data_IF_215322963399
#
_entry.id   IF_215322963399
#
_cell.length_a   1.000
_cell.length_b   1.000
_cell.length_c   1.000
_cell.angle_alpha   90.00
_cell.angle_beta   90.00
_cell.angle_gamma   90.00
#
_symmetry.space_group_name_H-M   'P 1'
#
loop_
_entity.id
_entity.type
_entity.pdbx_description
1 polymer ?
#
# COMPACT_ATOMS: atom_id res chain seq x y z
N UNK A 1 19.38 -6.52 -4.12
CA UNK A 1 17.89 -6.41 -4.81
C UNK A 1 17.24 -7.74 -5.66
N UNK A 2 16.23 -8.37 -4.13
CA UNK A 2 15.41 -9.30 -5.20
C UNK A 2 14.55 -8.57 -6.85
N UNK A 3 15.52 -8.94 -7.89
CA UNK A 3 14.62 -8.39 -8.95
C UNK A 3 13.08 -8.61 -8.97
N UNK A 4 12.28 -7.65 -9.52
CA UNK A 4 11.03 -7.79 -9.51
C UNK A 4 10.86 -8.77 -10.40
N UNK A 5 11.41 -9.55 -11.43
CA UNK A 5 10.92 -10.76 -12.49
C UNK A 5 11.15 -12.22 -11.53
N UNK A 6 11.33 -12.15 -10.59
CA UNK A 6 11.45 -13.45 -9.02
C UNK A 6 10.06 -12.85 -8.14
N UNK A 7 9.40 -11.63 -7.76
CA UNK A 7 8.51 -11.52 -7.10
C UNK A 7 7.50 -11.52 -7.84
N UNK A 8 7.30 -10.95 -9.33
CA UNK A 8 5.70 -11.35 -10.06
C UNK A 8 4.63 -13.14 -10.03
N UNK A 9 5.85 -13.85 -10.37
CA UNK A 9 5.15 -15.27 -9.96
C UNK A 9 4.00 -15.66 -8.82
N UNK A 10 5.17 -15.16 -7.59
CA UNK A 10 4.84 -15.85 -6.23
C UNK A 10 3.58 -14.41 -5.99
N UNK A 11 3.26 -12.98 -6.53
CA UNK A 11 2.49 -12.30 -6.57
C UNK A 11 1.03 -12.95 -7.43
N UNK A 12 1.13 -13.66 -8.24
CA UNK A 12 0.39 -13.73 -9.20
C UNK A 12 0.12 -14.96 -8.73
N UNK A 13 0.37 -16.57 -7.62
CA UNK A 13 0.38 -17.10 -7.24
C UNK A 13 -0.31 -16.83 -6.30
N UNK A 14 -0.56 -15.60 -4.98
CA UNK A 14 -1.39 -14.92 -3.91
C UNK A 14 -2.73 -14.40 -4.86
N UNK A 15 -2.36 -13.73 -5.65
CA UNK A 15 -3.98 -13.10 -6.57
C UNK A 15 -4.90 -14.60 -6.49
N UNK A 16 -4.37 -16.07 -7.16
CA UNK A 16 -4.90 -17.02 -7.75
C UNK A 16 -5.65 -17.51 -6.09
N UNK A 17 -5.56 -17.36 -5.18
CA UNK A 17 -6.11 -17.99 -4.20
C UNK A 17 -6.99 -16.83 -3.51
N UNK A 18 -7.37 -15.74 -4.14
CA UNK A 18 -8.13 -14.50 -3.19
C UNK A 18 -9.06 -14.62 -4.41
N UNK A 19 -10.50 -14.30 -3.86
CA UNK A 19 -11.79 -13.79 -4.68
C UNK A 19 -12.03 -12.30 -5.60
N UNK A 20 -12.36 -12.30 -6.20
CA UNK A 20 -12.31 -11.18 -7.08
C UNK A 20 -13.60 -10.46 -6.48
N UNK A 21 -13.41 -8.82 -7.06
CA UNK A 21 -11.79 -8.00 -7.32
C UNK A 21 -10.57 -8.22 -6.46
N UNK A 22 -9.43 -8.32 -7.08
CA UNK A 22 -8.40 -7.83 -6.44
C UNK A 22 -7.71 -6.66 -6.92
N UNK A 23 -7.60 -5.86 -5.36
CA UNK A 23 -6.41 -4.30 -5.65
C UNK A 23 -5.41 -4.68 -4.47
N UNK A 24 -4.16 -3.94 -5.98
CA UNK A 24 -2.88 -3.92 -5.91
C UNK A 24 -2.87 -2.67 -5.31
N UNK A 25 -1.78 -2.03 -4.30
CA UNK A 25 -1.24 -0.56 -4.02
C UNK A 25 0.16 -1.63 -3.72
N UNK A 26 1.10 -0.58 -4.87
CA UNK A 26 2.35 -1.00 -5.02
C UNK A 26 3.15 0.02 -3.76
N UNK A 27 3.80 -0.28 -3.26
CA UNK A 27 5.09 0.62 -2.40
C UNK A 27 5.90 1.53 -2.95
N UNK A 28 6.60 2.15 -2.61
CA UNK A 28 7.57 3.55 -3.31
C UNK A 28 9.01 2.27 -3.47
N UNK A 29 9.37 1.45 -2.64
CA UNK A 29 10.57 0.81 -3.16
C UNK A 29 11.66 1.96 -3.01
N UNK A 30 13.10 1.58 -4.08
CA UNK A 30 13.71 2.26 -4.45
C UNK A 30 13.41 3.74 -5.00
N UNK A 31 12.50 4.15 -5.15
CA UNK A 31 12.41 5.05 -5.80
C UNK A 31 12.04 6.22 -4.55
N UNK A 32 11.29 6.00 -3.29
CA UNK A 32 10.66 6.92 -2.58
C UNK A 32 12.18 6.79 -1.87
N UNK A 33 13.00 5.44 -1.66
CA UNK A 33 14.32 5.62 -0.50
C UNK A 33 14.89 6.79 -1.09
N UNK A 34 14.81 7.32 -2.96
CA UNK A 34 16.11 8.18 -3.59
C UNK A 34 15.30 9.52 -3.06
N UNK A 35 13.54 9.72 -2.97
CA UNK A 35 13.30 10.99 -2.54
C UNK A 35 13.47 11.20 -1.49
N UNK A 36 13.54 9.86 -0.07
CA UNK A 36 13.70 10.14 1.20
C UNK A 36 15.60 10.79 1.18
N UNK A 37 16.12 10.22 0.26
CA UNK A 37 17.86 11.42 0.52
C UNK A 37 17.61 12.41 0.09
N UNK A 38 16.74 13.26 -1.35
CA UNK A 38 16.99 14.33 -1.68
C UNK A 38 16.01 15.07 -0.67
N UNK A 39 15.23 14.60 0.51
CA UNK A 39 14.96 15.48 1.35
C UNK A 39 15.86 15.51 2.13
N UNK A 40 16.37 14.79 2.89
CA UNK A 40 17.14 15.00 3.86
C UNK A 40 18.65 15.85 3.37
N UNK A 41 18.66 16.05 1.81
CA UNK A 41 20.25 16.61 1.23
C UNK A 41 19.37 18.20 0.98
N UNK A 42 18.03 18.57 0.92
CA UNK A 42 17.88 19.47 0.27
C UNK A 42 16.59 20.19 1.09
N UNK A 43 15.95 19.30 1.99
CA UNK A 43 14.79 20.02 2.97
C UNK A 43 13.89 19.95 2.38
N UNK A 44 13.26 19.57 1.84
CA UNK A 44 11.80 19.74 1.35
C UNK A 44 10.98 19.82 2.02
N UNK A 45 10.67 19.01 2.93
CA UNK A 45 9.58 19.16 3.96
C UNK A 45 8.68 17.81 3.66
N UNK A 46 8.61 17.00 5.44
CA UNK A 46 7.71 16.09 5.27
C UNK A 46 6.58 16.39 4.18
N UNK A 47 5.50 17.41 3.95
CA UNK A 47 4.70 17.76 3.26
C UNK A 47 4.68 17.60 1.93
N UNK A 48 5.73 18.32 1.76
CA UNK A 48 5.99 18.15 0.02
C UNK A 48 6.86 17.05 -0.12
N UNK A 49 7.60 16.16 0.24
CA UNK A 49 7.99 14.87 0.25
C UNK A 49 7.05 13.72 0.67
N UNK A 50 5.69 14.24 0.92
CA UNK A 50 4.63 13.11 1.34
C UNK A 50 3.85 13.08 -0.15
N UNK A 51 3.36 13.89 -0.38
CA UNK A 51 3.01 14.09 -1.74
C UNK A 51 3.85 13.57 -3.18
N UNK A 52 5.10 13.93 -3.09
CA UNK A 52 5.59 13.43 -4.21
C UNK A 52 5.96 11.92 -3.84
N UNK A 53 6.17 11.71 -2.73
CA UNK A 53 6.19 10.03 -2.76
C UNK A 53 4.73 9.49 -3.04
N UNK A 54 3.26 9.84 -2.67
CA UNK A 54 2.88 9.29 -3.48
C UNK A 54 2.31 9.39 -4.84
N UNK A 55 3.12 10.78 -5.54
CA UNK A 55 2.97 10.61 -6.79
C UNK A 55 3.52 9.61 -7.40
N UNK A 56 4.83 9.25 -7.36
CA UNK A 56 5.68 8.19 -7.34
C UNK A 56 5.05 6.76 -7.12
N UNK A 57 3.51 6.70 -6.63
CA UNK A 57 3.30 5.14 -6.30
C UNK A 57 2.50 5.31 -7.36
N UNK A 58 1.53 6.40 -8.02
CA UNK A 58 0.96 6.62 -8.97
C UNK A 58 2.06 6.05 -10.57
N UNK A 59 3.13 6.59 -10.43
CA UNK A 59 4.11 6.37 -11.22
C UNK A 59 4.69 4.63 -11.15
N UNK A 60 4.78 3.89 -10.01
CA UNK A 60 4.47 2.81 -9.98
C UNK A 60 3.65 1.81 -10.62
N UNK A 61 2.70 2.37 -9.93
CA UNK A 61 1.46 1.60 -10.77
C UNK A 61 1.12 1.73 -12.05
N UNK A 62 1.40 2.68 -12.70
CA UNK A 62 1.24 2.76 -14.22
C UNK A 62 2.06 2.07 -14.54
N UNK A 63 3.58 1.46 -14.26
CA UNK A 63 4.76 1.01 -14.66
C UNK A 63 4.39 -0.63 -15.16
N UNK A 64 3.79 -1.17 -13.73
CA UNK A 64 3.10 -1.99 -13.60
C UNK A 64 1.99 -2.79 -14.18
N UNK A 65 1.01 -2.25 -14.80
CA UNK A 65 0.06 -2.11 -15.43
C UNK A 65 0.41 -2.28 -17.03
N UNK A 66 1.88 -1.47 -16.86
CA UNK A 66 2.44 -1.45 -18.69
C UNK A 66 2.92 -2.72 -18.71
N UNK A 67 3.48 -3.82 -17.48
CA UNK A 67 4.36 -4.86 -17.96
C UNK A 67 3.63 -5.93 -17.11
N UNK A 68 2.01 -5.31 -17.09
CA UNK A 68 1.16 -6.71 -17.13
C UNK A 68 -0.08 -6.35 -17.53
N UNK A 69 -0.10 -6.43 -18.45
CA UNK A 69 -1.64 -6.26 -19.89
C UNK A 69 -2.96 -6.67 -19.42
N UNK A 70 -3.24 -7.82 -18.64
CA UNK A 70 -4.58 -8.55 -17.86
C UNK A 70 -4.38 -7.43 -16.34
N UNK A 71 -3.91 -6.67 -16.22
CA UNK A 71 -4.31 -5.77 -15.08
C UNK A 71 -4.49 -4.53 -15.29
N UNK A 72 -5.26 -3.87 -14.44
CA UNK A 72 -6.19 -3.03 -15.08
C UNK A 72 -5.85 -1.47 -14.05
N UNK A 73 -5.29 -0.07 -14.45
CA UNK A 73 -4.93 1.21 -13.50
C UNK A 73 -6.12 1.44 -13.38
N UNK A 74 -6.19 1.75 -11.57
CA UNK A 74 -7.32 2.08 -11.37
C UNK A 74 -7.28 4.06 -10.37
N UNK A 75 -7.51 4.81 -11.07
CA UNK A 75 -7.69 6.22 -11.08
C UNK A 75 -8.68 6.69 -9.97
N UNK A 76 -9.62 6.22 -9.40
CA UNK A 76 -11.18 6.41 -9.33
C UNK A 76 -10.93 6.53 -7.70
N UNK A 77 -11.77 7.58 -7.12
CA UNK A 77 -11.81 7.49 -5.57
C UNK A 77 -12.22 6.28 -4.80
N UNK A 78 -13.28 5.93 -5.12
CA UNK A 78 -14.15 4.99 -4.98
C UNK A 78 -13.64 3.55 -4.99
N UNK A 79 -14.04 2.35 -4.81
CA UNK A 79 -13.72 1.47 -4.75
C UNK A 79 -13.74 0.01 -5.92
N UNK A 80 -12.98 -0.57 -6.58
CA UNK A 80 -13.39 -0.89 -8.38
C UNK A 80 -14.68 -2.34 -7.84
N UNK A 81 -14.74 -1.96 -8.84
CA UNK A 81 -16.25 -2.87 -9.03
C UNK A 81 -16.40 -4.04 -10.25
N UNK A 82 -16.59 -5.20 -9.93
CA UNK A 82 -16.58 -6.34 -11.25
C UNK A 82 -15.44 -7.39 -10.85
N UNK A 83 -15.04 -8.12 -12.14
CA UNK A 83 -14.14 -8.81 -12.33
C UNK A 83 -12.50 -8.53 -12.36
N UNK A 84 -11.30 -9.14 -11.89
CA UNK A 84 -10.41 -8.80 -12.31
C UNK A 84 -9.39 -8.11 -11.07
N UNK A 85 -7.71 -7.71 -11.68
CA UNK A 85 -7.08 -7.49 -11.06
C UNK A 85 -6.79 -6.04 -10.85
N UNK A 86 -6.94 -5.06 -10.34
CA UNK A 86 -7.10 -3.38 -10.20
C UNK A 86 -5.91 -2.89 -9.45
N UNK A 87 -4.88 -2.33 -10.47
CA UNK A 87 -3.77 -1.73 -9.61
C UNK A 87 -4.30 -0.48 -9.57
N UNK A 88 -4.20 0.26 -7.70
CA UNK A 88 -4.39 1.69 -7.44
C UNK A 88 -3.59 2.60 -7.70
N UNK A 89 -3.68 3.62 -8.56
CA UNK A 89 -2.98 4.62 -8.24
C UNK A 89 -3.49 5.79 -7.14
N UNK A 90 -2.71 6.19 -6.10
CA UNK A 90 -3.10 6.29 -5.31
C UNK A 90 -3.67 7.83 -4.70
N UNK A 91 -2.81 8.72 -5.56
CA UNK A 91 -2.90 9.98 -5.15
C UNK A 91 -4.05 10.37 -5.11
N UNK A 92 -5.38 10.46 -6.50
CA UNK A 92 -6.76 10.31 -6.50
C UNK A 92 -7.60 10.22 -4.79
N UNK A 93 -7.62 9.10 -4.73
CA UNK A 93 -7.68 9.37 -3.20
C UNK A 93 -7.19 9.99 -2.04
N UNK A 94 -5.80 9.86 -2.22
CA UNK A 94 -5.45 10.36 -0.70
C UNK A 94 -5.73 11.99 -1.10
N UNK A 95 -5.45 12.47 -2.36
CA UNK A 95 -6.27 14.15 -1.90
C UNK A 95 -7.30 14.18 -2.01
N UNK A 96 -8.62 13.61 -2.17
CA UNK A 96 -10.15 13.58 -1.58
C UNK A 96 -9.89 13.50 -0.43
N UNK A 97 -9.51 11.89 0.01
CA UNK A 97 -9.33 11.84 1.51
C UNK A 97 -9.04 13.12 2.76
N UNK A 98 -7.72 13.52 1.88
CA UNK A 98 -7.44 14.81 2.95
C UNK A 98 -8.41 15.67 3.45
N UNK A 99 -9.29 16.13 1.74
CA UNK A 99 -10.14 17.07 1.99
C UNK A 99 -11.42 16.80 2.64
N UNK A 100 -12.17 15.24 2.75
CA UNK A 100 -13.26 15.42 3.27
C UNK A 100 -13.25 14.42 4.28
N UNK A 101 -12.30 14.66 4.56
CA UNK A 101 -11.84 14.31 6.34
C UNK A 101 -10.81 14.39 6.67
N UNK A 102 -10.69 15.81 7.35
CA UNK A 102 -9.62 16.50 7.39
C UNK A 102 -8.95 15.81 9.04
N UNK A 103 -9.91 15.47 9.82
CA UNK A 103 -9.83 14.91 11.08
C UNK A 103 -9.03 13.14 11.32
N UNK A 104 -9.48 12.58 9.97
CA UNK A 104 -9.26 10.94 9.85
C UNK A 104 -8.53 10.94 8.67
N UNK A 105 -8.01 11.71 7.80
CA UNK A 105 -7.23 11.36 6.80
C UNK A 105 -5.64 11.00 7.42
N UNK A 106 -4.77 10.70 6.72
CA UNK A 106 -3.52 10.30 6.93
C UNK A 106 -2.53 11.50 7.23
N UNK A 107 -1.38 11.71 8.03
CA UNK A 107 -0.62 12.80 8.39
C UNK A 107 0.02 13.06 6.76
N UNK A 108 0.13 14.15 6.61
CA UNK A 108 1.16 14.94 5.52
C UNK A 108 2.69 14.67 5.82
N UNK A 109 3.18 13.28 5.98
CA UNK A 109 4.44 13.00 6.77
C UNK A 109 4.74 11.82 6.12
N UNK A 110 6.09 11.30 6.74
CA UNK A 110 6.80 10.69 6.52
C UNK A 110 6.48 9.60 7.40
N UNK A 111 5.57 9.54 8.51
CA UNK A 111 5.11 8.82 9.56
C UNK A 111 3.69 8.14 8.52
N UNK A 112 3.26 8.28 7.69
CA UNK A 112 2.43 7.32 6.90
C UNK A 112 3.10 7.12 5.73
N UNK A 113 3.02 5.39 5.05
CA UNK A 113 3.20 5.23 3.95
C UNK A 113 2.30 4.28 3.31
N UNK A 114 3.36 3.94 2.05
CA UNK A 114 2.21 2.63 1.34
C UNK A 114 1.05 2.01 2.36
N UNK A 115 1.91 1.06 3.21
CA UNK A 115 1.26 0.17 4.26
C UNK A 115 -0.52 0.97 4.69
N UNK A 116 -0.10 2.18 5.32
CA UNK A 116 -0.94 2.75 6.18
C UNK A 116 -1.76 3.49 4.93
N UNK A 117 -1.63 4.01 3.67
CA UNK A 117 -2.61 4.18 2.66
C UNK A 117 -3.37 3.24 1.94
N UNK A 118 -3.02 1.84 2.15
CA UNK A 118 -3.65 0.78 1.64
C UNK A 118 -4.61 0.33 2.98
N UNK A 119 -4.41 0.77 3.94
CA UNK A 119 -5.31 0.49 5.35
C UNK A 119 -6.21 1.12 5.13
N UNK A 120 -5.89 2.38 5.02
CA UNK A 120 -6.93 3.72 5.16
C UNK A 120 -7.69 3.69 3.89
N UNK A 121 -7.73 3.44 2.64
CA UNK A 121 -7.87 2.75 1.15
C UNK A 121 -9.29 1.32 1.92
N UNK A 122 -8.60 0.69 2.07
CA UNK A 122 -9.53 -0.75 2.43
C UNK A 122 -10.19 -0.20 3.67
N UNK A 123 -10.45 0.43 4.52
CA UNK A 123 -11.32 0.95 5.60
C UNK A 123 -12.32 1.82 4.65
N UNK A 124 -11.75 2.68 4.02
CA UNK A 124 -13.05 3.73 3.59
C UNK A 124 -13.92 3.02 2.18
N UNK A 125 -13.43 1.87 1.86
CA UNK A 125 -13.79 1.23 0.45
C UNK A 125 -14.69 -0.09 1.74
N UNK A 126 -14.88 -0.28 2.60
CA UNK A 126 -15.54 -1.08 3.38
C UNK A 126 -14.78 -2.70 3.03
N UNK A 127 -13.69 -2.72 2.82
CA UNK A 127 -12.82 -4.13 2.39
C UNK A 127 -12.86 -4.76 3.67
N UNK A 128 -13.22 -6.07 3.81
CA UNK A 128 -13.37 -6.73 4.85
C UNK A 128 -11.83 -7.53 5.05
N UNK A 129 -10.92 -7.61 4.29
CA UNK A 129 -9.27 -8.31 4.45
C UNK A 129 -8.22 -7.36 3.48
N UNK A 130 -7.19 -7.10 4.65
CA UNK A 130 -6.19 -6.54 3.65
C UNK A 130 -4.81 -7.63 3.62
N UNK A 131 -4.03 -7.63 3.03
CA UNK A 131 -2.78 -8.32 3.23
C UNK A 131 -2.04 -7.94 2.59
N UNK A 132 -0.77 -7.74 3.41
CA UNK A 132 0.59 -6.49 2.47
C UNK A 132 1.61 -7.90 2.72
N UNK A 133 2.31 -7.51 1.39
CA UNK A 133 3.23 -8.51 1.06
C UNK A 133 4.37 -7.98 0.80
N UNK A 134 5.29 -8.66 2.00
CA UNK A 134 6.61 -7.91 2.34
C UNK A 134 7.92 -8.26 1.66
N UNK A 135 8.89 -7.88 1.03
CA UNK A 135 9.75 -8.35 0.41
C UNK A 135 11.13 -8.62 1.34
N UNK A 136 11.06 -8.30 2.47
CA UNK A 136 11.80 -8.98 3.46
C UNK A 136 11.83 -10.23 3.95
N UNK A 137 12.92 -11.40 3.65
CA UNK A 137 13.25 -12.37 4.10
C UNK A 137 13.11 -12.72 5.93
N UNK A 138 12.46 -13.45 6.11
CA UNK A 138 12.30 -14.15 7.59
C UNK A 138 11.02 -13.86 8.59
N UNK A 139 9.97 -13.02 7.25
CA UNK A 139 8.46 -13.01 8.42
C UNK A 139 7.74 -14.61 8.32
N UNK A 140 6.94 -14.64 9.53
CA UNK A 140 5.92 -15.71 9.52
C UNK A 140 4.98 -15.12 9.42
N UNK A 141 4.27 -15.78 8.77
CA UNK A 141 2.78 -15.53 8.42
C UNK A 141 2.34 -15.51 9.84
N UNK A 142 1.61 -14.18 10.14
CA UNK A 142 1.44 -13.56 11.54
C UNK A 142 -0.36 -13.67 10.75
N UNK A 143 -0.97 -15.31 11.48
CA UNK A 143 -2.08 -15.24 11.53
C UNK A 143 -2.60 -14.56 12.89
N UNK A 144 -3.92 -13.44 12.56
CA UNK A 144 -4.90 -13.17 13.41
C UNK A 144 -4.08 -11.87 14.16
N UNK A 145 -4.89 -10.83 14.32
CA UNK A 145 -4.89 -9.01 14.26
C UNK A 145 -4.64 -9.19 16.19
N UNK A 146 -3.13 -9.35 16.52
CA UNK A 146 -2.92 -8.42 17.82
C UNK A 146 -1.96 -7.52 17.27
N UNK A 147 -2.41 -6.36 17.96
CA UNK A 147 -1.23 -5.34 17.78
C UNK A 147 -0.11 -5.42 18.02
N UNK A 148 0.52 -6.00 18.92
CA UNK A 148 1.67 -6.57 19.33
C UNK A 148 2.75 -7.02 18.69
N UNK A 149 2.34 -7.44 17.18
CA UNK A 149 3.49 -8.37 16.49
C UNK A 149 3.85 -7.39 15.17
N UNK A 150 3.45 -6.36 15.09
CA UNK A 150 3.64 -4.95 14.09
C UNK A 150 4.58 -4.58 13.71
N UNK A 151 5.70 -4.33 15.07
CA UNK A 151 6.65 -3.21 15.32
C UNK A 151 7.90 -3.79 14.47
N UNK A 152 8.02 -2.60 13.25
CA UNK A 152 9.33 -2.42 12.64
C UNK A 152 8.90 -2.92 11.47
N UNK A 153 7.98 -3.29 10.88
CA UNK A 153 6.68 -4.48 10.11
C UNK A 153 6.32 -3.40 8.75
N UNK A 154 5.51 -2.55 9.97
CA UNK A 154 4.33 -1.03 9.25
C UNK A 154 5.39 -0.09 9.83
N UNK A 155 4.21 1.06 9.15
CA UNK A 155 4.43 2.28 9.64
C UNK A 155 3.82 2.56 10.79
N UNK A 156 4.09 3.67 11.31
CA UNK A 156 3.68 4.41 13.02
C UNK A 156 2.33 4.83 12.72
N UNK A 157 1.85 4.81 11.37
CA UNK A 157 0.03 5.22 10.87
C UNK A 157 -0.48 4.15 11.34
N UNK A 158 -0.41 3.20 10.77
CA UNK A 158 -0.80 2.28 10.52
C UNK A 158 -1.30 0.96 11.65
N UNK A 159 -0.39 1.45 12.37
CA UNK A 159 -0.79 0.76 14.01
C UNK A 159 -1.91 1.70 14.68
N UNK A 160 -1.68 2.96 14.26
CA UNK A 160 -2.98 3.53 14.79
C UNK A 160 -4.40 3.26 14.15
N UNK A 161 -4.37 3.32 12.70
CA UNK A 161 -5.60 3.25 11.94
C UNK A 161 -6.33 1.61 12.34
N UNK A 162 -5.18 0.61 12.85
CA UNK A 162 -6.18 -0.92 12.96
C UNK A 162 -6.94 -0.29 14.39
N UNK A 163 -7.02 0.18 14.77
CA UNK A 163 -7.64 0.61 16.34
C UNK A 163 -8.83 1.28 15.89
N UNK A 164 -8.93 2.30 15.00
CA UNK A 164 -9.98 2.76 14.52
C UNK A 164 -11.39 2.17 14.05
N UNK A 165 -12.48 2.43 14.06
CA UNK A 165 -13.44 2.00 13.35
C UNK A 165 -14.11 1.34 12.22
N UNK A 166 -14.04 0.60 11.69
CA UNK A 166 -13.99 0.17 10.17
C UNK A 166 -13.09 -0.35 9.78
N UNK A 167 -11.77 -0.32 10.64
CA UNK A 167 -11.08 -0.76 9.92
C UNK A 167 -10.84 -2.77 9.30
N UNK A 168 -10.27 -2.86 8.10
CA UNK A 168 -10.72 -4.53 7.63
C UNK A 168 -10.55 -5.33 9.02
N UNK A 169 -11.42 -6.31 8.98
CA UNK A 169 -11.30 -7.51 9.77
C UNK A 169 -10.27 -8.51 9.86
N UNK A 170 -9.84 -8.90 8.60
CA UNK A 170 -8.43 -9.71 8.40
C UNK A 170 -7.45 -8.86 7.67
N UNK A 171 -6.00 -8.66 8.74
CA UNK A 171 -5.10 -7.90 8.23
C UNK A 171 -4.30 -9.55 8.36
N UNK A 172 -3.29 -9.39 7.12
CA UNK A 172 -2.20 -10.70 7.23
C UNK A 172 -0.51 -9.97 6.62
N UNK A 173 0.23 -10.20 6.93
CA UNK A 173 1.71 -9.80 6.87
C UNK A 173 1.69 -11.41 5.73
N UNK A 174 2.53 -11.13 4.28
CA UNK A 174 3.04 -12.31 3.89
C UNK A 174 4.20 -12.07 3.10
N UNK A 175 5.31 -12.55 3.31
CA UNK A 175 6.96 -12.71 3.09
C UNK A 175 6.65 -13.25 1.41
N UNK A 176 6.97 -12.23 0.34
CA UNK A 176 7.13 -12.75 -0.81
C UNK A 176 8.56 -13.96 -1.31
N UNK A 177 9.07 -13.50 -0.43
CA UNK A 177 11.03 -14.29 -0.11
C UNK A 177 10.48 -15.81 0.13
N UNK A 178 10.45 -16.77 -0.64
CA UNK A 178 11.01 -18.20 0.12
C UNK A 178 12.12 -18.38 1.47
N UNK A 179 11.76 -18.95 2.07
CA UNK A 179 13.08 -19.33 3.01
C UNK A 179 13.99 -20.34 2.08
#
# INVERSE_FOLDING_TARGET
MLGWPALIPALEAQIATVRQPVVLLFGGGVMVDLLRDLDRVYCLGEKTSHWIAIDTLDLIARAMVAAMPSWKLWLEVGAPSGNGVFVVAPATFCRWDARQNPVDCLPESWAATSDSIALRMATVWGFESLTLLKATGGMKAVSDSTSESWDGLVDEEFAKLTKKSGAPRFIRLVSLIPR
#
